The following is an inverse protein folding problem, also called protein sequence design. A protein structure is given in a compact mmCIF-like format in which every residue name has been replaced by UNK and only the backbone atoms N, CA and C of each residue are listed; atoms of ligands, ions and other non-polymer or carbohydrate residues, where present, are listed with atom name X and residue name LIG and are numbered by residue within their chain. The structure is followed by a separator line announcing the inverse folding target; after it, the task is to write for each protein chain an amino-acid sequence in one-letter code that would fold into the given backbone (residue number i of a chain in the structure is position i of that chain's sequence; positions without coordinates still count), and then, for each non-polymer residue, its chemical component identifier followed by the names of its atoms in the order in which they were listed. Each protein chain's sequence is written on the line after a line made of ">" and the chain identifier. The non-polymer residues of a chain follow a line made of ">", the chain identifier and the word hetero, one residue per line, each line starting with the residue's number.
data_IF_626233453761
#
_entry.id   IF_626233453761
#
_cell.length_a   1.000
_cell.length_b   1.000
_cell.length_c   1.000
_cell.angle_alpha   90.00
_cell.angle_beta   90.00
_cell.angle_gamma   90.00
#
_symmetry.space_group_name_H-M   'P 1'
#
loop_
_entity.id
_entity.type
_entity.pdbx_description
1 polymer ?
#
# COMPACT_ATOMS: atom_id res chain seq x y z
N UNK A 1 14.15 -5.58 -20.29
CA UNK A 1 12.69 -6.18 -19.94
C UNK A 1 12.52 -5.91 -18.41
N UNK A 2 11.42 -6.07 -18.00
CA UNK A 2 10.89 -5.43 -16.91
C UNK A 2 10.39 -6.77 -16.38
N UNK A 3 10.31 -7.19 -15.41
CA UNK A 3 9.39 -7.82 -14.23
C UNK A 3 9.08 -8.07 -12.83
N UNK A 4 7.58 -8.46 -12.83
CA UNK A 4 7.45 -8.50 -11.44
C UNK A 4 7.87 -9.84 -10.65
N UNK A 5 9.20 -9.53 -9.54
CA UNK A 5 9.70 -10.50 -8.71
C UNK A 5 8.73 -10.50 -7.71
N UNK A 6 8.31 -9.78 -6.81
CA UNK A 6 6.77 -10.05 -5.53
C UNK A 6 5.96 -9.53 -5.75
N UNK A 7 4.73 -9.53 -5.14
CA UNK A 7 3.46 -8.73 -5.32
C UNK A 7 3.12 -8.98 -3.80
N UNK A 8 2.40 -7.97 -3.63
CA UNK A 8 1.08 -8.06 -2.19
C UNK A 8 0.59 -7.69 -2.00
N UNK A 9 -0.81 -8.25 -1.71
CA UNK A 9 -2.33 -7.56 -1.21
C UNK A 9 -2.55 -7.68 -0.47
N UNK A 10 -2.74 -6.85 0.52
CA UNK A 10 -3.83 -6.04 1.91
C UNK A 10 -5.07 -5.59 1.20
N UNK A 11 -5.92 -6.28 2.54
CA UNK A 11 -7.71 -5.17 2.85
C UNK A 11 -7.62 -6.03 3.91
N UNK A 12 -9.03 -5.23 4.26
CA UNK A 12 -9.32 -5.55 5.75
C UNK A 12 -9.18 -6.94 6.07
N UNK A 13 -8.47 -7.37 6.76
CA UNK A 13 -8.63 -9.14 7.77
C UNK A 13 -7.54 -10.08 6.40
N UNK A 14 -7.25 -9.89 5.35
CA UNK A 14 -6.64 -10.53 4.40
C UNK A 14 -4.88 -9.67 3.87
N UNK A 15 -4.28 -11.06 4.02
CA UNK A 15 -2.42 -10.28 3.66
C UNK A 15 -2.24 -11.81 2.65
N UNK A 16 -2.01 -11.25 1.58
CA UNK A 16 -1.07 -12.09 0.26
C UNK A 16 -0.13 -11.98 0.47
N UNK A 17 1.00 -12.39 -0.05
CA UNK A 17 1.99 -12.34 -0.67
C UNK A 17 2.36 -13.47 -1.95
N UNK A 18 2.62 -13.37 -3.16
CA UNK A 18 2.63 -13.85 -4.20
C UNK A 18 2.00 -14.83 -4.26
N UNK A 19 0.75 -14.37 -3.42
CA UNK A 19 -0.55 -15.52 -4.17
C UNK A 19 -1.22 -16.52 -2.59
N UNK A 20 -0.02 -16.88 -1.99
CA UNK A 20 -0.10 -17.41 -0.83
C UNK A 20 -0.71 -16.36 0.70
N UNK A 21 -1.31 -16.46 1.27
CA UNK A 21 -2.69 -16.28 2.34
C UNK A 21 -1.59 -16.19 3.60
N UNK A 22 -0.54 -15.07 3.77
CA UNK A 22 -0.11 -14.81 5.38
C UNK A 22 -1.04 -14.55 6.31
N UNK A 23 -1.97 -13.96 6.12
CA UNK A 23 -3.20 -14.09 7.25
C UNK A 23 -4.46 -14.16 6.70
N UNK A 24 -5.33 -15.36 7.16
CA UNK A 24 -6.21 -14.71 7.37
C UNK A 24 -7.36 -15.18 8.28
N UNK A 25 -8.40 -14.45 8.97
CA UNK A 25 -9.46 -14.27 9.78
C UNK A 25 -8.61 -14.09 10.51
N UNK A 26 -7.89 -13.01 11.17
CA UNK A 26 -8.22 -12.55 12.45
C UNK A 26 -9.26 -11.88 13.06
N UNK A 27 -9.81 -12.13 13.67
CA UNK A 27 -10.53 -12.04 14.31
C UNK A 27 -9.87 -10.65 15.03
N UNK A 28 -10.39 -9.43 14.39
CA UNK A 28 -9.63 -8.75 14.88
C UNK A 28 -10.09 -7.60 15.62
N UNK A 29 -9.89 -7.74 17.06
CA UNK A 29 -10.31 -6.89 17.85
C UNK A 29 -9.93 -5.45 17.67
N UNK A 30 -8.54 -5.52 17.07
CA UNK A 30 -8.08 -4.05 17.32
C UNK A 30 -7.56 -3.85 15.63
N UNK A 31 -7.19 -2.56 15.09
CA UNK A 31 -6.51 -1.99 13.68
C UNK A 31 -5.86 -3.18 13.39
N UNK A 32 -6.06 -3.78 12.18
CA UNK A 32 -5.97 -4.59 11.24
C UNK A 32 -3.87 -3.87 10.85
N UNK A 33 -4.09 -3.20 10.58
CA UNK A 33 -2.39 -2.64 10.28
C UNK A 33 -1.34 -2.47 11.59
N UNK A 34 -2.18 -2.37 12.60
CA UNK A 34 -1.30 -2.72 13.96
C UNK A 34 -1.00 -3.68 14.24
N UNK A 35 -2.07 -5.04 14.00
CA UNK A 35 -2.02 -6.38 14.32
C UNK A 35 -0.88 -6.75 13.19
N UNK A 36 -1.01 -6.95 12.02
CA UNK A 36 0.08 -6.78 11.28
C UNK A 36 1.67 -6.67 11.95
N UNK A 37 1.30 -5.30 11.82
CA UNK A 37 2.98 -4.47 12.53
C UNK A 37 3.41 -5.29 13.60
N UNK A 38 2.51 -5.65 14.79
CA UNK A 38 3.31 -5.67 16.18
C UNK A 38 3.62 -7.53 16.14
N UNK A 39 2.97 -8.51 14.91
CA UNK A 39 3.22 -9.32 14.86
C UNK A 39 4.23 -10.32 13.33
N UNK A 40 4.83 -9.10 12.61
CA UNK A 40 5.79 -9.30 11.48
C UNK A 40 6.82 -7.95 11.93
N UNK A 41 6.69 -7.51 12.40
CA UNK A 41 7.71 -5.63 12.13
C UNK A 41 8.09 -5.54 13.38
N UNK A 42 7.33 -4.78 14.27
CA UNK A 42 7.61 -4.53 15.38
C UNK A 42 9.11 -3.78 16.09
N UNK A 43 9.47 -3.16 14.99
CA UNK A 43 11.27 -2.59 14.92
C UNK A 43 11.16 -1.41 14.47
N UNK A 44 10.03 -0.47 14.27
CA UNK A 44 10.08 0.77 14.38
C UNK A 44 8.95 2.01 15.05
N UNK A 45 9.14 2.24 16.17
CA UNK A 45 8.19 3.14 16.73
C UNK A 45 7.68 4.07 16.50
N UNK A 46 8.27 4.67 15.09
CA UNK A 46 7.46 5.87 14.08
C UNK A 46 6.21 5.33 13.56
N UNK A 47 6.02 4.06 13.38
CA UNK A 47 4.82 3.73 12.76
C UNK A 47 3.37 3.77 13.72
N UNK A 48 3.46 4.55 14.86
CA UNK A 48 2.44 5.14 15.81
C UNK A 48 2.07 6.23 15.18
N UNK A 49 2.96 6.92 15.10
CA UNK A 49 2.77 8.32 14.68
C UNK A 49 2.13 8.49 13.27
N UNK A 50 2.17 7.45 12.15
CA UNK A 50 1.98 7.67 10.76
C UNK A 50 0.40 7.52 10.34
N UNK A 51 -0.26 8.50 9.56
CA UNK A 51 -1.55 8.35 9.46
C UNK A 51 -1.79 6.87 8.62
N UNK A 52 -3.17 6.49 8.51
CA UNK A 52 -3.51 5.35 8.01
C UNK A 52 -2.73 4.69 6.48
N UNK A 53 -2.65 5.94 5.51
CA UNK A 53 -2.31 5.54 4.19
C UNK A 53 -0.77 5.07 4.61
N UNK A 54 0.07 5.95 5.42
CA UNK A 54 1.32 5.70 5.72
C UNK A 54 1.52 4.73 6.38
N UNK A 55 0.78 3.86 7.22
CA UNK A 55 0.69 2.80 7.70
C UNK A 55 0.55 1.83 6.70
N UNK A 56 -0.34 2.07 5.97
CA UNK A 56 -0.82 0.72 4.82
C UNK A 56 0.25 0.72 4.09
N UNK A 57 1.04 1.54 3.44
CA UNK A 57 1.91 1.34 2.53
C UNK A 57 3.66 1.10 3.04
N UNK A 58 3.89 1.35 4.77
CA UNK A 58 5.01 1.08 5.18
C UNK A 58 4.89 -0.18 5.58
N UNK A 59 3.32 -1.17 6.25
CA UNK A 59 3.27 -2.35 6.15
C UNK A 59 3.47 -3.22 4.84
N UNK A 60 2.88 -3.06 3.70
CA UNK A 60 3.06 -3.64 2.23
C UNK A 60 4.35 -3.34 1.87
N UNK A 61 5.13 -2.47 2.07
CA UNK A 61 6.48 -2.57 1.65
C UNK A 61 7.32 -3.71 2.97
N UNK A 62 7.29 -3.49 3.88
CA UNK A 62 8.06 -4.22 4.66
C UNK A 62 8.04 -5.45 4.29
N UNK A 63 6.87 -6.40 4.08
CA UNK A 63 6.14 -7.81 3.97
C UNK A 63 6.22 -7.92 2.39
N UNK A 64 6.33 -6.85 1.28
CA UNK A 64 6.82 -7.21 0.12
C UNK A 64 8.63 -7.50 0.21
N UNK A 65 9.15 -6.95 1.23
CA UNK A 65 10.52 -7.00 1.19
C UNK A 65 11.17 -8.26 1.51
N UNK A 66 10.31 -9.30 2.69
CA UNK A 66 10.80 -9.86 3.89
C UNK A 66 11.72 -10.84 2.70
N UNK A 67 10.91 -11.23 2.04
CA UNK A 67 11.91 -12.12 1.41
C UNK A 67 12.29 -12.12 0.49
N UNK A 68 12.47 -10.64 -0.14
CA UNK A 68 13.12 -10.20 -1.51
C UNK A 68 15.06 -10.39 -1.12
N UNK A 69 15.13 -10.27 -2.55
CA UNK A 69 17.46 -10.35 -2.37
C UNK A 69 16.92 -8.83 -2.18
N UNK A 70 17.61 -8.60 -1.21
CA UNK A 70 18.49 -7.26 -0.35
C UNK A 70 19.79 -7.22 -1.14
N UNK A 71 20.20 -7.80 -1.73
CA UNK A 71 21.30 -7.12 -2.25
C UNK A 71 21.73 -6.09 -3.26
N UNK A 72 20.40 -6.06 -4.10
CA UNK A 72 20.58 -5.45 -4.80
C UNK A 72 19.08 -4.49 -4.67
N UNK A 73 18.96 -4.36 -3.89
CA UNK A 73 17.88 -3.15 -2.77
C UNK A 73 18.55 -2.10 -1.86
N UNK A 74 19.94 -2.27 -1.61
CA UNK A 74 20.78 -1.78 -1.18
C UNK A 74 20.66 0.06 -2.00
N UNK A 75 20.97 0.57 -1.33
CA UNK A 75 21.35 2.56 -1.64
C UNK A 75 20.59 3.10 -2.48
N UNK A 76 21.03 3.21 -3.60
CA UNK A 76 20.37 4.28 -4.65
C UNK A 76 19.53 3.50 -5.62
N UNK A 77 19.09 2.49 -5.88
CA UNK A 77 18.86 2.17 -7.26
C UNK A 77 16.84 1.28 -6.95
N UNK A 78 16.40 1.88 -6.38
CA UNK A 78 15.27 1.48 -5.57
C UNK A 78 14.40 2.69 -6.19
N UNK A 79 13.28 2.64 -6.32
CA UNK A 79 12.22 3.35 -7.12
C UNK A 79 11.24 3.57 -6.47
N UNK A 80 10.21 4.38 -5.84
CA UNK A 80 8.59 3.97 -5.05
C UNK A 80 7.99 5.21 -5.50
N UNK A 81 7.36 4.37 -6.49
CA UNK A 81 5.71 4.99 -7.40
C UNK A 81 4.37 4.48 -6.64
N UNK A 82 3.65 5.28 -5.95
CA UNK A 82 2.49 4.99 -5.33
C UNK A 82 1.41 5.61 -6.30
N UNK A 83 0.28 4.34 -6.36
CA UNK A 83 -0.92 5.31 -6.93
C UNK A 83 -2.09 4.90 -5.80
N UNK A 84 -2.97 6.84 -6.05
CA UNK A 84 -4.27 6.07 -5.33
C UNK A 84 -5.26 6.94 -6.59
N UNK A 85 -6.88 7.09 -5.70
CA UNK A 85 -7.76 8.01 -6.22
C UNK A 85 -7.96 9.01 -5.39
N UNK A 86 -8.02 8.27 -3.54
CA UNK A 86 -8.17 9.60 -2.63
C UNK A 86 -7.51 10.91 -2.30
N UNK A 87 -6.12 10.40 -2.67
CA UNK A 87 -5.07 11.08 -2.10
C UNK A 87 -5.07 10.61 -0.56
N UNK A 88 -4.83 11.71 0.50
CA UNK A 88 -4.76 11.74 1.53
C UNK A 88 -6.13 12.04 2.24
N UNK A 89 -6.96 11.56 1.67
CA UNK A 89 -8.71 11.98 2.21
C UNK A 89 -9.14 11.61 3.51
N UNK A 90 -8.69 10.50 3.86
CA UNK A 90 -8.83 10.42 5.90
C UNK A 90 -7.90 11.32 6.53
N UNK A 91 -6.67 12.15 6.18
CA UNK A 91 -6.15 12.81 7.13
C UNK A 91 -6.56 14.30 6.75
N UNK A 92 -7.05 14.53 5.45
CA UNK A 92 -7.76 15.44 4.78
C UNK A 92 -9.15 15.41 6.23
N UNK A 93 -9.34 15.17 6.50
CA UNK A 93 -10.73 14.93 7.12
C UNK A 93 -10.66 15.21 8.52
N UNK A 94 -9.55 14.26 8.91
CA UNK A 94 -8.92 14.54 10.47
C UNK A 94 -8.54 16.43 10.78
N UNK A 95 -7.65 16.68 9.52
CA UNK A 95 -7.48 18.43 9.92
C UNK A 95 -8.17 18.81 9.88
N UNK A 96 -9.24 19.25 8.95
CA UNK A 96 -10.47 19.68 8.81
C UNK A 96 -11.04 19.53 10.31
N UNK A 97 -11.09 18.72 11.17
CA UNK A 97 -11.41 18.89 12.57
C UNK A 97 -11.05 19.66 13.27
N UNK A 98 -9.36 19.64 13.02
CA UNK A 98 -8.83 20.63 14.07
C UNK A 98 -8.89 22.28 14.05
N UNK A 99 -9.80 22.43 12.74
CA UNK A 99 -9.80 23.99 12.46
C UNK A 99 -10.97 24.61 11.81
N UNK A 100 -12.09 23.52 12.16
CA UNK A 100 -13.78 23.40 11.68
C UNK A 100 -14.65 24.70 12.41
N UNK A 101 -14.17 24.57 14.09
CA UNK A 101 -14.44 25.66 15.30
C UNK A 101 -13.58 26.91 14.84
N UNK A 102 -14.35 27.94 14.87
CA UNK A 102 -13.89 29.12 15.06
C UNK A 102 -13.53 29.62 16.56
N UNK A 103 -14.32 28.96 17.70
CA UNK A 103 -14.24 28.61 19.06
C UNK A 103 -13.43 27.86 19.67
N UNK A 104 -12.93 26.63 19.12
CA UNK A 104 -11.97 25.59 19.13
C UNK A 104 -10.82 25.48 18.04
N UNK A 105 -10.18 26.57 17.74
CA UNK A 105 -9.09 26.43 16.51
C UNK A 105 -7.50 25.77 16.73
N UNK A 106 -7.26 24.84 16.46
CA UNK A 106 -6.27 23.98 16.86
C UNK A 106 -5.15 23.17 16.01
N UNK A 107 -5.00 23.84 14.96
CA UNK A 107 -4.68 23.24 13.45
C UNK A 107 -3.14 22.10 14.09
N UNK A 108 -3.16 21.14 13.97
CA UNK A 108 -2.38 19.82 14.29
C UNK A 108 -0.91 19.70 13.12
N UNK A 109 0.09 20.96 13.60
CA UNK A 109 1.28 20.38 12.19
C UNK A 109 1.70 18.74 12.33
N UNK A 110 0.84 18.32 13.26
CA UNK A 110 1.59 16.64 13.03
C UNK A 110 0.48 15.85 12.22
N UNK A 111 -0.87 16.35 11.96
CA UNK A 111 -1.71 16.33 10.70
C UNK A 111 -1.75 16.14 10.12
N UNK A 112 -1.54 17.71 9.75
CA UNK A 112 -0.97 18.50 8.53
C UNK A 112 0.02 17.94 7.81
N UNK A 113 1.04 17.61 8.23
CA UNK A 113 2.10 16.65 7.69
C UNK A 113 1.59 15.48 6.74
N UNK A 114 0.70 14.75 7.20
CA UNK A 114 0.42 13.88 6.47
C UNK A 114 -1.13 13.79 5.60
N UNK A 115 -1.29 15.17 5.27
CA UNK A 115 -2.49 15.34 4.10
C UNK A 115 -1.29 15.37 2.55
N UNK A 116 -0.79 15.40 2.68
CA UNK A 116 0.07 15.19 1.30
C UNK A 116 0.31 13.86 1.07
N UNK A 117 0.14 13.20 -0.12
CA UNK A 117 -0.36 11.83 0.06
C UNK A 117 1.51 11.26 -0.71
N UNK A 118 2.12 12.35 -1.00
CA UNK A 118 3.51 11.52 -1.21
C UNK A 118 4.45 11.33 0.00
N UNK A 119 3.70 12.04 1.37
CA UNK A 119 4.58 11.14 2.55
C UNK A 119 4.63 9.98 2.45
N UNK A 120 4.15 9.17 2.39
CA UNK A 120 4.22 8.11 2.29
C UNK A 120 5.37 7.33 1.92
N UNK A 121 5.65 7.60 0.50
CA UNK A 121 6.88 7.26 -0.33
C UNK A 121 7.62 8.03 0.20
N UNK A 122 8.11 8.67 1.34
CA UNK A 122 8.93 9.63 2.18
C UNK A 122 9.34 8.64 3.42
N UNK A 123 8.37 8.16 3.89
CA UNK A 123 8.60 7.23 4.94
C UNK A 123 8.87 5.93 4.90
N UNK A 124 8.47 4.97 3.59
CA UNK A 124 9.21 3.96 3.30
C UNK A 124 10.75 4.48 2.55
N UNK A 125 10.89 5.58 1.74
CA UNK A 125 12.14 6.06 1.84
C UNK A 125 13.50 6.00 2.60
N UNK A 126 12.32 6.61 3.81
CA UNK A 126 13.69 6.79 5.13
C UNK A 126 13.89 5.61 5.72
N UNK A 127 12.58 4.57 5.52
CA UNK A 127 12.94 3.33 6.71
C UNK A 127 13.91 2.39 5.74
N UNK A 128 13.93 2.27 4.21
CA UNK A 128 14.93 1.53 3.65
C UNK A 128 15.74 1.74 3.17
N UNK A 129 16.74 3.41 3.30
CA UNK A 129 17.21 3.96 2.81
C UNK A 129 17.23 4.02 1.07
N UNK A 130 16.01 4.35 0.42
CA UNK A 130 16.15 4.69 -0.77
C UNK A 130 16.11 5.84 -1.23
N UNK A 131 16.86 5.92 -2.41
CA UNK A 131 17.78 7.57 -3.11
C UNK A 131 16.70 7.56 -4.23
N UNK A 132 16.40 6.56 -5.14
CA UNK A 132 15.50 6.16 -6.07
C UNK A 132 14.50 7.47 -5.93
N UNK A 133 13.95 7.50 -7.44
CA UNK A 133 12.69 8.29 -7.42
C UNK A 133 11.78 8.04 -6.71
N UNK A 134 10.79 9.27 -5.73
CA UNK A 134 9.69 8.82 -4.97
C UNK A 134 8.59 9.60 -5.78
N UNK A 135 7.62 9.51 -6.47
CA UNK A 135 6.17 9.78 -6.36
C UNK A 135 4.84 8.98 -5.57
N UNK A 136 4.21 10.16 -6.02
CA UNK A 136 3.19 9.89 -5.76
C UNK A 136 1.61 10.29 -6.67
N UNK A 137 1.09 9.50 -7.51
CA UNK A 137 0.11 10.00 -8.35
C UNK A 137 -1.12 9.41 -7.90
N UNK A 138 -2.32 10.67 -8.24
CA UNK A 138 -3.64 10.63 -7.52
C UNK A 138 -4.29 10.35 -9.14
N UNK A 139 -5.09 9.05 -9.31
CA UNK A 139 -5.96 8.85 -10.69
C UNK A 139 -7.39 8.22 -10.13
N UNK A 140 -7.55 9.05 -11.12
CA UNK A 140 -9.26 8.73 -11.13
C UNK A 140 -10.39 7.04 -10.78
N UNK A 141 -8.84 6.50 -11.32
CA UNK A 141 -9.18 4.87 -11.04
C UNK A 141 -7.89 4.09 -11.42
N UNK A 142 -7.57 2.93 -10.91
CA UNK A 142 -6.93 1.98 -11.19
C UNK A 142 -6.83 2.05 -12.99
N UNK A 143 -5.66 2.14 -13.08
CA UNK A 143 -5.18 2.37 -14.40
C UNK A 143 -4.04 1.24 -15.01
N UNK A 144 -3.89 0.16 -15.33
CA UNK A 144 -3.04 -0.33 -15.42
C UNK A 144 -1.92 -0.05 -16.43
N UNK A 145 -2.23 0.54 -17.57
CA UNK A 145 -1.65 0.92 -18.71
C UNK A 145 -0.68 1.86 -18.33
N UNK A 146 -1.32 3.14 -17.77
CA UNK A 146 -0.74 4.75 -17.15
C UNK A 146 0.30 4.00 -15.95
N UNK A 147 -0.02 3.22 -15.28
CA UNK A 147 0.90 2.96 -14.33
C UNK A 147 2.12 2.47 -14.73
N UNK A 148 2.20 1.42 -15.72
CA UNK A 148 3.48 0.62 -16.51
C UNK A 148 4.06 1.39 -17.59
N UNK A 149 3.58 2.74 -18.04
CA UNK A 149 3.99 3.68 -18.60
C UNK A 149 5.18 4.67 -17.70
N UNK A 150 4.75 5.27 -16.30
CA UNK A 150 5.32 5.71 -15.56
C UNK A 150 6.44 4.65 -14.89
N UNK A 151 6.29 3.37 -14.82
CA UNK A 151 7.05 2.68 -14.49
C UNK A 151 8.32 2.63 -15.47
N UNK A 152 7.99 2.23 -16.92
CA UNK A 152 9.09 1.89 -17.88
C UNK A 152 9.95 3.33 -18.02
N UNK A 153 9.25 4.56 -18.03
CA UNK A 153 9.80 6.06 -18.18
C UNK A 153 10.36 6.12 -17.15
N UNK A 154 10.15 5.99 -15.84
CA UNK A 154 11.52 5.93 -14.72
C UNK A 154 12.80 5.03 -14.96
N UNK A 155 12.28 4.10 -15.13
CA UNK A 155 13.65 2.85 -15.53
C UNK A 155 14.46 3.46 -16.73
N UNK A 156 13.71 4.18 -17.57
CA UNK A 156 14.57 5.01 -18.76
C UNK A 156 15.54 6.06 -18.63
N UNK A 157 14.47 6.50 -18.11
CA UNK A 157 15.10 8.04 -17.35
C UNK A 157 16.35 7.68 -16.85
N UNK A 158 16.69 7.14 -16.30
CA UNK A 158 17.39 6.80 -14.82
C UNK A 158 17.81 5.34 -14.71
N UNK A 159 19.34 4.56 -15.74
CA UNK A 159 19.77 3.65 -15.73
C UNK A 159 20.36 2.94 -14.57
N UNK A 160 20.25 3.88 -13.41
CA UNK A 160 20.85 3.40 -12.28
C UNK A 160 20.06 2.83 -11.56
N UNK A 161 18.58 3.12 -11.71
CA UNK A 161 17.28 2.39 -11.17
C UNK A 161 17.40 0.35 -11.36
N UNK A 162 17.65 0.15 -10.64
CA UNK A 162 17.33 -1.82 -10.76
C UNK A 162 15.97 -1.86 -10.30
N UNK A 163 15.51 -1.60 -9.45
CA UNK A 163 14.16 -1.84 -8.49
C UNK A 163 12.94 -0.71 -8.68
N UNK A 164 11.64 -1.10 -8.60
CA UNK A 164 10.93 -0.17 -8.06
C UNK A 164 9.60 -1.03 -7.51
N UNK A 165 9.43 0.08 -6.45
CA UNK A 165 8.43 -0.50 -5.42
C UNK A 165 7.29 0.00 -6.18
N UNK A 166 6.07 0.05 -6.72
CA UNK A 166 5.19 0.47 -7.35
C UNK A 166 3.83 -0.42 -7.00
N UNK A 167 2.52 0.35 -6.72
CA UNK A 167 1.20 -0.15 -7.21
C UNK A 167 0.05 1.01 -6.50
N UNK A 168 -0.97 0.35 -6.50
CA UNK A 168 -1.95 0.95 -5.53
C UNK A 168 -2.17 1.26 -3.89
N UNK A 169 -2.47 1.91 -3.49
CA UNK A 169 -2.92 2.17 -1.93
C UNK A 169 -3.76 3.23 -1.85
N UNK A 170 -4.76 2.51 -1.11
CA UNK A 170 -5.93 3.68 -1.02
C UNK A 170 -6.10 3.34 0.83
N UNK A 171 -6.49 4.63 1.50
CA UNK A 171 -7.21 4.38 2.48
C UNK A 171 -7.89 5.40 2.91
N UNK A 172 -9.64 4.68 3.42
CA UNK A 172 -10.26 5.49 3.58
C UNK A 172 -10.71 5.73 5.30
N UNK A 173 -10.80 4.56 5.56
CA UNK A 173 -10.64 4.28 6.92
C UNK A 173 -9.95 2.76 7.58
N UNK A 174 -9.98 1.91 8.68
CA UNK A 174 -9.74 1.08 9.21
C UNK A 174 -10.50 -0.23 8.74
N UNK A 175 -12.15 -0.10 8.19
CA UNK A 175 -12.95 -0.80 7.32
C UNK A 175 -12.55 -0.94 5.66
N UNK A 176 -11.49 -0.02 5.20
CA UNK A 176 -12.00 0.34 4.07
C UNK A 176 -10.41 0.70 3.47
N UNK A 177 -10.22 -0.08 3.21
CA UNK A 177 -8.38 -0.17 2.65
C UNK A 177 -7.93 -1.27 1.81
N UNK A 178 -7.20 -0.96 0.95
CA UNK A 178 -6.38 -1.85 -0.11
C UNK A 178 -5.03 -1.07 -0.23
N UNK A 179 -4.24 -2.19 -0.63
CA UNK A 179 -3.17 -2.11 -0.79
C UNK A 179 -2.56 -3.28 -1.72
N UNK A 180 -2.10 -2.87 -3.11
CA UNK A 180 -1.42 -3.67 -4.22
C UNK A 180 -0.37 -3.22 -4.69
N UNK A 181 1.02 -3.77 -4.28
CA UNK A 181 2.30 -3.63 -4.16
C UNK A 181 2.94 -4.69 -5.01
N UNK A 182 3.86 -3.91 -5.93
CA UNK A 182 4.64 -4.97 -6.84
C UNK A 182 5.88 -4.47 -6.55
N UNK A 183 6.91 -5.47 -6.57
CA UNK A 183 8.42 -4.91 -6.41
C UNK A 183 8.63 -5.49 -8.02
N UNK A 184 9.27 -4.31 -8.75
CA UNK A 184 9.65 -4.84 -10.34
C UNK A 184 10.89 -4.33 -10.40
N UNK A 185 12.04 -5.29 -11.18
CA UNK A 185 13.23 -5.35 -11.72
C UNK A 185 13.22 -5.73 -13.24
N UNK A 186 14.81 -4.92 -13.14
CA UNK A 186 15.13 -5.55 -14.88
C UNK A 186 15.75 -6.52 -15.03
N UNK A 187 14.93 -7.36 -15.79
CA UNK A 187 15.64 -8.62 -15.61
C UNK A 187 16.67 -9.07 -16.41
N UNK A 188 17.25 -9.85 -16.36
CA UNK A 188 18.24 -10.81 -17.54
C UNK A 188 18.26 -12.05 -17.97
N UNK A 189 17.20 -12.67 -17.04
CA UNK A 189 16.92 -14.41 -17.50
C UNK A 189 15.18 -14.23 -17.38
N UNK A 190 14.79 -15.53 -18.30
CA UNK A 190 13.14 -15.61 -18.53
C UNK A 190 12.56 -16.33 -17.18
N UNK A 191 12.91 -16.46 -15.87
CA UNK A 191 12.21 -16.83 -14.94
C UNK A 191 10.95 -15.93 -14.25
N UNK A 192 11.31 -14.93 -14.50
CA UNK A 192 10.68 -14.23 -13.62
C UNK A 192 9.22 -13.95 -14.79
N UNK A 193 7.86 -13.27 -14.37
CA UNK A 193 6.34 -12.59 -14.77
C UNK A 193 6.77 -11.41 -15.39
N UNK A 194 6.51 -11.34 -16.51
CA UNK A 194 6.60 -10.31 -17.75
C UNK A 194 5.88 -9.00 -17.08
N UNK A 195 6.76 -8.14 -16.89
CA UNK A 195 5.63 -6.65 -16.28
C UNK A 195 4.85 -6.12 -17.75
N UNK A 196 3.29 -6.95 -17.43
CA UNK A 196 2.03 -6.54 -18.77
C UNK A 196 1.18 -5.90 -17.92
N UNK A 197 -0.12 -5.14 -18.79
CA UNK A 197 -1.19 -5.02 -18.37
C UNK A 197 -2.17 -6.04 -17.50
N UNK A 198 -1.90 -7.07 -18.34
CA UNK A 198 -2.46 -8.40 -17.97
C UNK A 198 -2.08 -8.94 -16.55
N UNK A 199 -0.78 -9.07 -16.49
CA UNK A 199 -0.17 -9.80 -15.17
C UNK A 199 -0.23 -8.07 -13.61
N UNK A 200 -0.65 -7.15 -14.05
CA UNK A 200 -1.07 -6.45 -12.92
C UNK A 200 -2.26 -6.74 -12.63
N UNK A 201 -2.93 -6.39 -13.72
CA UNK A 201 -4.60 -5.87 -13.71
C UNK A 201 -4.98 -7.50 -13.32
N UNK A 202 -4.28 -8.98 -13.65
CA UNK A 202 -4.76 -10.64 -12.80
C UNK A 202 -4.62 -10.22 -11.22
N UNK A 203 -3.30 -9.60 -11.01
CA UNK A 203 -2.92 -9.21 -9.65
C UNK A 203 -3.94 -8.71 -8.42
N UNK A 204 -4.28 -7.28 -9.36
CA UNK A 204 -5.03 -6.67 -8.72
C UNK A 204 -6.56 -7.28 -8.33
N UNK A 205 -7.53 -8.10 -9.58
CA UNK A 205 -8.34 -9.06 -9.24
C UNK A 205 -7.92 -9.90 -8.14
N UNK A 206 -7.29 -10.64 -7.68
CA UNK A 206 -6.72 -11.87 -7.24
C UNK A 206 -7.21 -11.92 -6.07
N UNK A 207 -8.51 -13.04 -5.66
CA UNK A 207 -9.35 -13.06 -4.88
C UNK A 207 -10.40 -12.14 -4.58
N UNK A 208 -10.44 -11.48 -5.50
CA UNK A 208 -11.26 -10.80 -5.19
C UNK A 208 -12.75 -11.35 -5.22
N UNK A 209 -13.29 -12.00 -5.82
CA UNK A 209 -14.47 -12.86 -5.57
C UNK A 209 -14.46 -13.47 -3.70
N UNK A 210 -13.49 -14.28 -4.01
CA UNK A 210 -13.73 -14.40 -2.45
C UNK A 210 -13.97 -13.24 -1.45
N UNK A 211 -13.39 -12.10 -1.43
CA UNK A 211 -12.94 -10.77 -0.81
C UNK A 211 -14.51 -10.67 -0.67
N UNK A 212 -15.25 -10.14 -1.32
CA UNK A 212 -16.50 -10.00 -1.85
C UNK A 212 -17.93 -11.11 -0.98
N UNK A 213 -17.36 -12.28 -1.53
CA UNK A 213 -18.14 -13.39 -1.16
C UNK A 213 -18.06 -13.51 0.73
N UNK A 214 -17.00 -13.11 1.56
CA UNK A 214 -16.50 -12.78 2.41
C UNK A 214 -17.42 -11.45 3.31
N UNK A 215 -17.32 -10.96 2.64
CA UNK A 215 -18.21 -9.39 2.54
C UNK A 215 -19.59 -9.25 2.76
N UNK A 216 -20.14 -10.30 2.09
CA UNK A 216 -21.19 -10.14 1.60
C UNK A 216 -21.33 -11.37 3.24
N UNK A 217 -21.14 -12.66 3.44
CA UNK A 217 -21.16 -13.27 4.51
C UNK A 217 -21.71 -12.42 5.89
N UNK A 218 -20.30 -11.31 6.12
CA UNK A 218 -20.36 -10.10 7.39
C UNK A 218 -21.51 -9.56 7.48
N UNK A 219 -21.89 -8.98 6.09
CA UNK A 219 -23.14 -8.07 6.29
C UNK A 219 -24.58 -8.92 6.39
N UNK A 220 -24.64 -10.21 5.84
CA UNK A 220 -25.89 -11.79 6.34
C UNK A 220 -25.84 -11.46 7.80
N UNK A 221 -24.86 -11.80 8.49
CA UNK A 221 -24.50 -11.91 9.67
C UNK A 221 -24.99 -10.73 10.60
N UNK A 222 -24.54 -9.53 10.64
CA UNK A 222 -24.97 -8.55 10.97
C UNK A 222 -26.36 -8.33 10.74
N UNK A 223 -26.75 -8.24 9.75
CA UNK A 223 -28.58 -7.87 9.31
C UNK A 223 -29.22 -9.23 9.88
N UNK A 224 -29.10 -10.21 10.13
CA UNK A 224 -29.58 -10.96 11.09
C UNK A 224 -29.66 -11.30 12.47
N UNK A 225 -28.30 -10.65 12.94
CA UNK A 225 -28.53 -10.23 14.39
C UNK A 225 -29.49 -9.04 14.74
N UNK A 226 -30.06 -8.06 13.83
CA UNK A 226 -30.52 -6.83 14.45
C UNK A 226 -32.19 -7.77 14.18
N UNK A 227 -32.60 -8.56 13.45
CA UNK A 227 -34.11 -9.39 13.20
C UNK A 227 -34.11 -10.01 14.94
N UNK A 228 -32.95 -10.34 15.48
CA UNK A 228 -33.26 -11.05 16.82
C UNK A 228 -33.19 -10.32 17.81
N UNK A 229 -34.15 -8.76 17.82
CA UNK A 229 -33.48 -7.89 19.22
C UNK A 229 -34.88 -7.04 18.70
#
# INVERSE_FOLDING_TARGET
>A
MLAVEQWIKIVPGLVYLNGESLFSNAKLEDDTLTFIYRQCINSYPKFFKMDGLSRLGFIATELLLQNADKSHIADNNCATLLFNMGGSINNDYHFQQTIADANNFFPSPSIFVYTLPNIVTGEIAIRHHFYGETASYVLGKWDSKTIIQIVESTFDSDRSIEKCICGWIEYINEQVFEADLFLISRISNCEHTLLTEKTITTIKDFNMEQTILKLKKEIIEVLNLEDMQ
#
